data_IF_725788331916
#
_entry.id   IF_725788331916
#
_cell.length_a   1.000
_cell.length_b   1.000
_cell.length_c   1.000
_cell.angle_alpha   90.00
_cell.angle_beta   90.00
_cell.angle_gamma   90.00
#
_symmetry.space_group_name_H-M   'P 1'
#
loop_
_entity.id
_entity.type
_entity.pdbx_description
1 polymer ?
#
# COMPACT_ATOMS: atom_id res chain seq x y z
N UNK A 1 -0.74 17.60 -10.66
CA UNK A 1 -1.46 16.46 -10.70
C UNK A 1 -1.97 15.62 -9.59
N UNK A 2 -3.22 14.98 -9.69
CA UNK A 2 -3.30 13.90 -8.63
C UNK A 2 -3.22 12.45 -8.85
N UNK A 3 -2.87 11.75 -7.54
CA UNK A 3 -2.31 10.53 -7.87
C UNK A 3 -2.89 9.84 -6.40
N UNK A 4 -3.82 8.23 -6.69
CA UNK A 4 -4.34 7.87 -5.33
C UNK A 4 -3.00 6.32 -5.36
N UNK A 5 -2.59 6.43 -4.07
CA UNK A 5 -2.07 5.36 -3.86
C UNK A 5 -3.20 4.53 -2.95
N UNK A 6 -2.61 3.17 -3.17
CA UNK A 6 -3.33 1.95 -2.54
C UNK A 6 -3.07 2.66 -0.47
N UNK A 7 -3.63 1.54 -0.03
CA UNK A 7 -2.96 1.50 1.32
C UNK A 7 -3.21 0.16 1.67
N UNK A 8 -1.43 0.21 2.60
CA UNK A 8 -0.98 -0.73 2.61
C UNK A 8 -1.68 -1.80 3.50
N UNK A 9 -1.49 -2.51 3.28
CA UNK A 9 -1.81 -3.95 4.45
C UNK A 9 -0.79 -4.00 5.38
N UNK A 10 -1.29 -4.11 6.64
CA UNK A 10 -0.62 -4.57 7.81
C UNK A 10 -0.06 -5.77 7.95
N UNK A 11 0.85 -6.06 8.76
CA UNK A 11 2.09 -7.63 8.78
C UNK A 11 1.30 -8.55 9.29
N UNK A 12 1.74 -9.86 9.35
CA UNK A 12 1.13 -10.68 9.45
C UNK A 12 0.94 -11.60 11.21
N UNK A 13 1.53 -10.63 12.01
CA UNK A 13 1.79 -10.56 13.50
C UNK A 13 0.87 -9.31 14.16
N UNK A 14 0.59 -8.61 13.16
CA UNK A 14 -0.37 -7.26 13.52
C UNK A 14 -1.90 -8.01 14.09
N UNK A 15 -2.19 -7.69 15.84
CA UNK A 15 -3.32 -7.99 16.36
C UNK A 15 -4.43 -8.04 15.15
N UNK A 16 -4.89 -8.79 14.42
CA UNK A 16 -6.14 -9.08 13.87
C UNK A 16 -6.38 -8.53 12.17
N UNK A 17 -4.82 -8.93 12.55
CA UNK A 17 -4.33 -8.83 10.71
C UNK A 17 -5.05 -9.28 9.63
N UNK A 18 -5.93 -10.71 9.81
CA UNK A 18 -6.63 -10.79 8.76
C UNK A 18 -8.18 -10.04 8.63
N UNK A 19 -8.90 -9.57 9.77
CA UNK A 19 -9.62 -8.85 9.63
C UNK A 19 -9.21 -7.18 9.09
N UNK A 20 -8.13 -6.72 9.25
CA UNK A 20 -7.63 -5.24 8.73
C UNK A 20 -7.21 -5.48 6.89
N UNK A 21 -6.53 -6.75 7.05
CA UNK A 21 -6.62 -6.85 5.41
C UNK A 21 -7.77 -6.75 4.50
N UNK A 22 -8.49 -7.72 5.15
CA UNK A 22 -9.95 -7.76 4.50
C UNK A 22 -10.59 -6.47 4.21
N UNK A 23 -10.54 -5.54 5.56
CA UNK A 23 -10.85 -4.22 4.70
C UNK A 23 -10.14 -3.52 4.47
N UNK A 24 -8.81 -3.73 4.25
CA UNK A 24 -7.66 -2.37 3.39
C UNK A 24 -8.25 -2.98 1.96
N UNK A 25 -7.99 -4.01 1.36
CA UNK A 25 -8.58 -5.06 0.32
C UNK A 25 -9.89 -4.47 0.05
N UNK A 26 -10.73 -4.35 0.74
CA UNK A 26 -12.08 -3.71 0.07
C UNK A 26 -11.52 -2.34 0.14
N UNK A 27 -10.97 -1.27 0.72
CA UNK A 27 -10.98 -0.17 0.49
C UNK A 27 -9.91 -0.01 -0.80
N UNK A 28 -8.96 -0.39 -0.84
CA UNK A 28 -8.01 -0.70 -2.07
C UNK A 28 -9.09 -0.66 -3.65
N UNK A 29 -9.95 -1.51 -3.25
CA UNK A 29 -10.42 -1.89 -4.66
C UNK A 29 -11.64 -0.52 -5.13
N UNK A 30 -12.28 -0.16 -3.84
CA UNK A 30 -12.46 1.12 -4.06
C UNK A 30 -11.94 2.46 -4.29
N UNK A 31 -10.65 2.41 -3.74
CA UNK A 31 -9.92 3.45 -4.42
C UNK A 31 -9.64 3.67 -5.66
N UNK A 32 -9.35 2.05 -6.11
CA UNK A 32 -8.54 2.02 -7.13
C UNK A 32 -9.93 2.07 -8.78
N UNK A 33 -11.01 2.18 -8.50
CA UNK A 33 -12.43 2.10 -8.90
C UNK A 33 -12.70 3.78 -9.32
N UNK A 34 -12.71 4.76 -7.72
CA UNK A 34 -12.60 6.05 -7.80
C UNK A 34 -11.63 6.68 -8.96
N UNK A 35 -10.98 6.13 -9.11
CA UNK A 35 -9.02 6.54 -9.69
C UNK A 35 -9.86 6.26 -11.49
N UNK A 36 -10.07 4.67 -11.39
CA UNK A 36 -10.50 4.61 -13.10
C UNK A 36 -11.48 5.92 -13.43
N UNK A 37 -12.42 5.30 -12.66
CA UNK A 37 -13.64 6.71 -12.99
C UNK A 37 -13.62 7.95 -12.85
N UNK A 38 -12.61 8.75 -12.00
CA UNK A 38 -11.93 10.10 -12.49
C UNK A 38 -10.84 10.25 -13.48
N UNK A 39 -10.12 9.33 -14.55
CA UNK A 39 -9.13 8.83 -15.23
C UNK A 39 -7.57 9.27 -14.26
N UNK A 40 -7.84 9.21 -13.31
CA UNK A 40 -6.14 9.25 -11.90
C UNK A 40 -6.10 8.27 -11.62
N UNK A 41 -4.53 8.23 -12.32
CA UNK A 41 -3.78 7.00 -11.77
C UNK A 41 -3.56 6.31 -10.57
N UNK A 42 -4.13 5.28 -10.41
CA UNK A 42 -4.17 4.25 -9.19
C UNK A 42 -2.29 3.38 -8.88
N UNK A 43 -1.69 4.04 -7.46
CA UNK A 43 -0.41 3.56 -7.60
C UNK A 43 -0.32 2.37 -6.29
N UNK A 44 -0.36 1.14 -7.47
CA UNK A 44 -0.54 -0.31 -6.16
C UNK A 44 0.75 -0.22 -5.93
N UNK A 45 1.01 0.36 -4.28
CA UNK A 45 2.06 0.10 -3.83
C UNK A 45 2.42 -1.40 -2.37
N UNK A 46 1.13 -1.85 -2.30
CA UNK A 46 0.74 -3.51 -1.59
C UNK A 46 1.77 -4.70 -3.58
N UNK A 47 1.59 -4.64 -4.21
CA UNK A 47 2.44 -5.32 -5.14
C UNK A 47 4.17 -5.56 -5.25
N UNK A 48 4.51 -4.37 -4.20
CA UNK A 48 5.87 -4.23 -4.13
C UNK A 48 6.04 -4.32 -2.13
N UNK A 49 4.76 -3.83 -1.59
CA UNK A 49 5.50 -4.15 0.03
C UNK A 49 4.77 -5.41 0.85
N UNK A 50 3.57 -5.59 -0.19
CA UNK A 50 2.74 -6.68 0.53
C UNK A 50 1.95 -7.74 -0.73
N UNK A 51 2.93 -8.24 -1.68
CA UNK A 51 2.08 -8.97 -3.15
C UNK A 51 1.40 -10.77 -2.49
N UNK A 52 1.95 -10.67 -0.46
CA UNK A 52 0.99 -11.97 -0.52
C UNK A 52 -0.38 -11.59 0.27
N UNK A 53 -0.58 -10.35 0.27
CA UNK A 53 -1.72 -9.73 0.93
C UNK A 53 -1.32 -9.18 2.64
N UNK A 54 0.17 -9.41 3.21
CA UNK A 54 0.36 -8.53 3.93
C UNK A 54 1.63 -7.72 3.88
N UNK A 55 1.72 -6.93 4.82
CA UNK A 55 3.10 -6.04 4.83
C UNK A 55 4.04 -7.22 5.06
N UNK A 56 5.43 -7.08 4.46
CA UNK A 56 5.98 -7.96 4.60
C UNK A 56 7.38 -7.76 5.17
N UNK A 57 7.64 -8.58 6.67
CA UNK A 57 8.66 -8.30 7.29
C UNK A 57 9.68 -7.34 7.59
N UNK A 58 10.51 -7.55 6.05
CA UNK A 58 11.55 -6.58 6.12
C UNK A 58 11.36 -5.31 5.39
N UNK A 59 9.99 -4.94 5.34
CA UNK A 59 9.66 -3.26 5.02
C UNK A 59 9.06 -3.04 6.73
N UNK A 60 8.64 -3.48 7.37
CA UNK A 60 8.70 -2.89 8.79
C UNK A 60 9.18 -3.44 9.58
N UNK A 61 9.12 -2.74 10.90
CA UNK A 61 9.34 -2.92 12.76
C UNK A 61 8.81 -2.90 13.55
N UNK A 62 6.99 -3.00 13.63
CA UNK A 62 5.99 -3.01 14.25
C UNK A 62 4.94 -3.75 13.43
N UNK A 63 5.14 -4.25 11.74
CA UNK A 63 3.67 -4.71 11.48
C UNK A 63 2.88 -3.61 10.59
N UNK A 64 3.11 -2.11 11.02
CA UNK A 64 2.16 -1.26 10.87
C UNK A 64 3.31 -0.19 9.91
N UNK A 65 4.13 0.44 10.44
CA UNK A 65 4.53 1.34 9.61
C UNK A 65 6.22 0.93 9.08
N UNK A 66 6.21 1.56 7.74
CA UNK A 66 7.27 1.46 6.48
C UNK A 66 8.88 1.87 7.49
N UNK A 67 9.99 0.38 7.55
CA UNK A 67 11.17 1.36 7.73
C UNK A 67 11.87 1.99 7.16
N UNK A 68 12.89 2.35 7.51
CA UNK A 68 13.82 3.74 6.71
C UNK A 68 14.14 3.12 5.09
N UNK A 69 14.48 1.82 5.33
CA UNK A 69 14.59 1.09 3.87
C UNK A 69 13.44 0.98 2.72
N UNK A 70 12.70 0.81 3.15
CA UNK A 70 11.26 0.84 2.52
C UNK A 70 10.65 2.20 2.37
N UNK A 71 10.71 3.08 3.09
CA UNK A 71 10.46 4.64 2.91
C UNK A 71 11.30 5.28 1.78
N UNK A 72 12.89 4.53 1.24
CA UNK A 72 13.98 5.22 0.22
C UNK A 72 12.53 4.14 -0.95
N UNK A 73 12.59 3.27 -1.64
CA UNK A 73 11.61 2.14 -2.20
C UNK A 73 10.64 3.24 -2.49
N UNK A 74 9.58 3.10 -1.32
CA UNK A 74 8.45 4.04 -1.52
C UNK A 74 8.57 5.58 -2.28
N UNK A 75 9.63 5.77 -2.09
CA UNK A 75 9.82 7.48 -2.31
C UNK A 75 10.23 7.21 -4.04
N UNK A 76 10.98 6.46 -3.98
CA UNK A 76 11.48 5.84 -5.81
C UNK A 76 10.57 5.85 -6.57
N UNK A 77 9.20 4.91 -5.88
CA UNK A 77 8.44 4.31 -6.78
C UNK A 77 7.05 5.67 -6.85
N UNK A 78 6.75 6.65 -5.78
CA UNK A 78 6.05 7.86 -6.14
C UNK A 78 6.91 8.70 -7.14
N UNK A 79 8.20 8.85 -7.08
CA UNK A 79 8.98 10.10 -7.75
C UNK A 79 8.65 9.46 -9.46
N UNK A 80 8.16 8.43 -9.94
CA UNK A 80 7.82 8.00 -11.05
C UNK A 80 6.72 8.22 -11.80
N UNK A 81 5.43 9.04 -10.71
CA UNK A 81 4.67 9.65 -11.05
C UNK A 81 4.59 11.91 -11.19
N UNK A 82 5.22 12.24 -9.91
CA UNK A 82 5.23 13.24 -9.73
C UNK A 82 6.28 14.25 -10.59
N UNK A 83 7.75 13.44 -10.89
CA UNK A 83 8.77 13.96 -11.53
C UNK A 83 8.51 13.85 -13.46
#
# INVERSE_FOLDING_TARGET
MVHIQSVLYVGKNYPNSDYFNKEVKNLNKKLEQIAKDKKIDFIDLNSIFAPNDYLEKIYTNDEIHLNGKAYILWANEILKYIE
#
